data_IF_697686799523
#
_entry.id   IF_697686799523
#
_cell.length_a   1.000
_cell.length_b   1.000
_cell.length_c   1.000
_cell.angle_alpha   90.00
_cell.angle_beta   90.00
_cell.angle_gamma   90.00
#
_symmetry.space_group_name_H-M   'P 1'
#
loop_
_entity.id
_entity.type
_entity.pdbx_description
1 polymer ?
#
# COMPACT_ATOMS: atom_id res chain seq x y z
N UNK A 1 5.66 -16.07 6.30
CA UNK A 1 5.01 -15.55 7.19
C UNK A 1 4.26 -14.10 6.16
N UNK A 2 3.24 -14.23 6.52
CA UNK A 2 2.35 -12.87 5.85
C UNK A 2 1.90 -11.75 6.67
N UNK A 3 1.63 -10.76 6.26
CA UNK A 3 1.84 -9.83 6.97
C UNK A 3 0.88 -8.58 6.83
N UNK A 4 -0.28 -8.26 7.30
CA UNK A 4 -0.78 -6.59 6.65
C UNK A 4 0.14 -5.45 6.97
N UNK A 5 -0.86 -4.30 5.72
CA UNK A 5 -0.45 -3.00 6.88
C UNK A 5 -1.05 -2.78 7.62
N UNK A 6 -2.31 -3.47 7.92
CA UNK A 6 -3.16 -3.17 9.31
C UNK A 6 -2.64 -3.81 10.95
N UNK A 7 -0.97 -4.36 10.74
CA UNK A 7 -0.30 -5.13 11.64
C UNK A 7 -1.49 -6.93 12.26
N UNK A 8 -2.03 -7.31 11.24
CA UNK A 8 -2.70 -8.56 11.18
C UNK A 8 -1.87 -9.61 10.23
N UNK A 9 -1.02 -10.51 11.18
CA UNK A 9 -0.05 -11.68 10.25
C UNK A 9 -0.44 -12.81 10.75
N UNK A 10 -0.16 -13.90 10.00
CA UNK A 10 -0.34 -15.16 10.27
C UNK A 10 1.32 -16.04 9.64
N UNK A 11 1.59 -16.22 10.49
CA UNK A 11 2.75 -17.13 10.98
C UNK A 11 2.84 -18.86 10.37
N UNK A 12 3.69 -18.96 9.90
CA UNK A 12 3.67 -20.97 9.16
C UNK A 12 3.65 -21.55 10.39
N UNK A 13 5.00 -21.00 11.18
CA UNK A 13 5.03 -22.09 13.16
C UNK A 13 3.18 -21.89 13.70
N UNK A 14 2.20 -20.98 13.47
CA UNK A 14 1.00 -21.16 13.63
C UNK A 14 -0.61 -21.69 12.88
N UNK A 15 0.10 -22.71 11.68
CA UNK A 15 -0.68 -23.01 11.03
C UNK A 15 -1.33 -22.18 10.26
N UNK A 16 -0.55 -21.02 9.99
CA UNK A 16 -0.94 -19.51 9.03
C UNK A 16 -2.12 -19.29 9.58
N UNK A 17 -2.34 -19.26 10.95
CA UNK A 17 -3.80 -18.50 11.40
C UNK A 17 -3.15 -17.06 11.91
N UNK A 18 -3.83 -16.27 11.22
CA UNK A 18 -3.87 -14.49 12.02
C UNK A 18 -4.20 -14.34 13.40
N UNK A 19 -3.32 -14.65 14.21
CA UNK A 19 -3.12 -14.41 15.99
C UNK A 19 -2.51 -13.63 16.09
N UNK A 20 -3.24 -12.89 16.49
CA UNK A 20 -2.42 -11.35 16.91
C UNK A 20 -1.35 -11.39 18.29
N UNK A 21 -2.10 -12.53 19.46
CA UNK A 21 -1.65 -13.02 20.32
C UNK A 21 -0.33 -13.61 20.24
N UNK A 22 -0.52 -14.61 19.16
CA UNK A 22 0.97 -15.24 18.92
C UNK A 22 1.72 -14.23 18.52
N UNK A 23 1.75 -13.48 17.50
CA UNK A 23 2.45 -12.36 17.52
C UNK A 23 3.32 -11.40 18.26
N UNK A 24 2.47 -10.77 19.28
CA UNK A 24 2.80 -10.14 20.30
C UNK A 24 3.78 -11.10 21.05
N UNK A 25 3.89 -12.31 21.82
CA UNK A 25 4.59 -13.41 22.11
C UNK A 25 5.84 -13.29 21.87
N UNK A 26 5.78 -13.98 20.42
CA UNK A 26 6.93 -13.28 19.41
C UNK A 26 7.81 -12.51 19.66
N UNK A 27 7.41 -11.36 19.43
CA UNK A 27 8.01 -10.01 19.74
C UNK A 27 8.51 -9.95 20.86
N UNK A 28 8.23 -10.09 22.01
CA UNK A 28 8.16 -10.20 23.58
C UNK A 28 9.52 -11.16 23.95
N UNK A 29 9.38 -12.16 23.38
CA UNK A 29 10.20 -13.19 23.31
C UNK A 29 12.04 -12.68 23.05
N UNK A 30 11.90 -12.27 21.55
CA UNK A 30 12.53 -11.71 20.65
C UNK A 30 13.49 -9.95 21.45
N UNK A 31 12.32 -9.62 22.20
CA UNK A 31 12.84 -8.49 22.96
C UNK A 31 13.84 -8.77 23.80
N UNK A 32 13.12 -10.03 24.87
CA UNK A 32 14.18 -10.75 25.94
C UNK A 32 15.74 -10.98 25.56
N UNK A 33 15.51 -11.60 24.28
CA UNK A 33 16.54 -12.58 23.68
C UNK A 33 17.60 -11.41 23.21
N UNK A 34 17.61 -10.23 23.17
CA UNK A 34 18.64 -9.37 22.43
C UNK A 34 19.02 -8.47 23.81
N UNK A 35 17.68 -7.78 24.58
CA UNK A 35 18.46 -7.71 25.78
C UNK A 35 19.31 -8.26 26.78
N UNK A 36 18.89 -9.69 26.94
CA UNK A 36 19.83 -10.94 27.35
C UNK A 36 21.34 -10.66 26.86
N UNK A 37 21.50 -10.37 25.62
CA UNK A 37 22.11 -10.43 24.68
C UNK A 37 23.11 -9.31 24.31
N UNK A 38 22.85 -8.24 25.65
CA UNK A 38 23.15 -6.73 25.28
C UNK A 38 23.14 -5.28 24.31
N UNK A 39 21.81 -5.90 23.77
CA UNK A 39 21.33 -5.26 22.62
C UNK A 39 20.04 -4.18 23.64
N UNK A 40 19.45 -3.46 23.00
CA UNK A 40 18.51 -2.80 23.50
C UNK A 40 17.25 -2.86 23.47
N UNK A 41 17.23 -4.38 22.59
CA UNK A 41 15.81 -4.69 22.32
C UNK A 41 15.16 -4.65 21.26
N UNK A 42 13.72 -4.51 20.80
CA UNK A 42 13.55 -4.54 19.86
C UNK A 42 13.72 -3.83 18.73
N UNK A 43 13.92 -2.34 19.20
CA UNK A 43 14.09 -0.99 18.99
C UNK A 43 15.92 -1.29 18.21
N UNK A 44 16.62 -2.34 17.95
CA UNK A 44 17.60 -3.18 17.33
C UNK A 44 17.48 -3.30 16.35
N UNK A 45 15.93 -3.56 15.84
CA UNK A 45 15.52 -4.35 14.49
C UNK A 45 15.25 -2.93 13.50
N UNK A 46 15.00 -1.85 14.52
CA UNK A 46 14.55 -0.83 13.84
C UNK A 46 15.33 0.09 12.81
N UNK A 47 16.44 0.56 13.90
CA UNK A 47 17.57 1.27 13.84
C UNK A 47 17.92 1.65 12.21
N UNK A 48 18.15 0.59 11.05
CA UNK A 48 18.31 0.79 10.18
C UNK A 48 16.92 0.98 9.12
N UNK A 49 15.94 1.28 9.81
CA UNK A 49 14.67 1.24 8.71
C UNK A 49 14.92 2.62 8.74
N UNK A 50 15.09 3.06 7.12
CA UNK A 50 14.43 4.64 6.46
C UNK A 50 13.08 4.33 6.56
N UNK A 51 12.26 5.20 7.54
CA UNK A 51 10.85 5.85 7.18
C UNK A 51 10.58 6.57 5.77
N UNK A 52 9.77 6.57 5.21
CA UNK A 52 9.24 7.51 4.16
C UNK A 52 8.75 8.54 4.85
N UNK A 53 9.27 10.14 4.01
CA UNK A 53 9.12 11.53 4.25
C UNK A 53 7.63 11.54 4.57
N UNK A 54 6.98 11.08 3.42
CA UNK A 54 5.12 11.07 3.43
C UNK A 54 4.14 9.70 3.03
N UNK A 55 3.51 9.81 3.49
CA UNK A 55 2.65 8.14 3.67
C UNK A 55 0.99 8.74 4.03
N UNK A 56 0.40 8.27 3.35
CA UNK A 56 -0.86 8.15 3.38
C UNK A 56 -1.68 7.21 2.76
N UNK A 57 -2.93 6.95 3.77
CA UNK A 57 -4.21 5.59 3.34
C UNK A 57 -5.39 6.70 2.91
N UNK A 58 -6.03 5.98 1.88
CA UNK A 58 -7.41 6.61 1.84
C UNK A 58 -8.14 5.53 1.34
N UNK A 59 -9.44 5.38 1.38
CA UNK A 59 -10.70 4.33 1.79
C UNK A 59 -11.38 4.86 0.37
N UNK A 60 -11.48 4.40 -0.74
CA UNK A 60 -12.25 4.54 -1.62
C UNK A 60 -13.71 3.93 -1.55
N UNK A 61 -14.73 4.39 -1.29
CA UNK A 61 -16.02 4.09 -1.35
C UNK A 61 -16.57 3.56 -2.03
N UNK A 62 -17.22 2.00 -2.49
CA UNK A 62 -17.72 1.93 -3.71
C UNK A 62 -19.00 1.82 -3.50
N UNK A 63 -19.91 2.52 -4.37
CA UNK A 63 -21.49 2.22 -4.18
C UNK A 63 -22.54 1.45 -5.14
N UNK A 64 -23.01 0.70 -4.54
CA UNK A 64 -23.59 -0.16 -5.39
C UNK A 64 -23.62 -1.75 -4.20
N UNK A 65 -24.53 -3.04 -4.64
CA UNK A 65 -24.89 -3.86 -3.79
C UNK A 65 -23.85 -5.10 -4.05
N UNK A 66 -23.08 -4.57 -6.00
CA UNK A 66 -22.09 -5.23 -6.14
C UNK A 66 -21.04 -4.74 -6.11
N UNK A 67 -20.08 -4.55 -5.19
CA UNK A 67 -18.90 -4.02 -5.21
C UNK A 67 -17.36 -4.53 -6.20
N UNK A 68 -17.78 -5.45 -5.58
CA UNK A 68 -16.43 -6.66 -6.12
C UNK A 68 -15.95 -6.57 -7.59
N UNK A 69 -16.72 -6.60 -8.80
CA UNK A 69 -16.66 -6.41 -9.68
C UNK A 69 -16.00 -4.66 -10.16
N UNK A 70 -17.18 -4.48 -9.46
CA UNK A 70 -16.26 -2.67 -9.65
C UNK A 70 -14.71 -2.09 -9.12
N UNK A 71 -14.37 -3.04 -7.96
CA UNK A 71 -12.99 -2.61 -7.07
C UNK A 71 -12.06 -3.54 -8.34
N UNK A 72 -12.35 -4.41 -9.25
CA UNK A 72 -11.84 -5.46 -9.54
C UNK A 72 -11.59 -4.51 -11.19
N UNK A 73 -12.14 -3.63 -11.43
CA UNK A 73 -12.44 -3.05 -12.84
C UNK A 73 -11.43 -2.10 -12.87
N UNK A 74 -11.95 -1.32 -11.57
CA UNK A 74 -10.60 -0.14 -11.24
C UNK A 74 -9.16 -0.71 -11.40
N UNK A 75 -8.67 -2.14 -10.39
CA UNK A 75 -7.85 -2.46 -10.47
C UNK A 75 -7.13 -3.35 -11.74
N UNK A 76 -7.60 -3.52 -12.26
CA UNK A 76 -7.16 -3.93 -14.20
C UNK A 76 -7.24 -3.02 -14.94
N UNK A 77 -7.86 -1.59 -14.77
CA UNK A 77 -7.40 -0.61 -15.62
C UNK A 77 -6.52 0.81 -15.04
N UNK A 78 -6.23 -0.02 -13.37
CA UNK A 78 -4.72 0.92 -13.30
C UNK A 78 -4.01 -0.15 -13.71
N UNK A 79 -3.91 -1.65 -14.00
CA UNK A 79 -2.51 -2.18 -14.49
C UNK A 79 -2.62 -2.30 -15.81
N UNK A 80 -3.33 -1.65 -16.78
CA UNK A 80 -3.75 -1.76 -17.83
C UNK A 80 -2.67 -0.27 -17.98
N UNK A 81 -3.17 0.52 -17.19
CA UNK A 81 -2.22 1.96 -17.78
C UNK A 81 -0.87 1.86 -17.15
N UNK A 82 -0.69 1.70 -16.04
CA UNK A 82 1.21 1.54 -15.73
C UNK A 82 1.51 0.56 -17.10
N UNK A 83 1.29 -0.87 -17.26
CA UNK A 83 1.76 -1.11 -18.70
C UNK A 83 1.95 -0.70 -19.54
N UNK A 84 1.09 0.22 -20.10
CA UNK A 84 1.83 1.31 -21.46
C UNK A 84 3.34 1.89 -21.13
N UNK A 85 4.26 2.02 -19.90
CA UNK A 85 5.11 2.29 -19.70
C UNK A 85 5.01 4.00 -20.18
N UNK A 86 6.11 4.01 -20.90
CA UNK A 86 6.10 5.42 -21.09
C UNK A 86 5.30 6.42 -21.35
N UNK A 87 4.18 5.85 -21.78
CA UNK A 87 2.58 6.62 -22.56
C UNK A 87 1.90 6.50 -21.30
N UNK A 88 1.76 6.20 -19.97
CA UNK A 88 1.07 6.20 -19.04
C UNK A 88 1.22 7.29 -18.34
N UNK A 89 -0.04 7.58 -17.48
CA UNK A 89 -0.23 8.96 -16.56
C UNK A 89 0.48 8.85 -15.52
N UNK A 90 1.41 7.85 -14.94
CA UNK A 90 1.91 7.25 -14.07
C UNK A 90 3.38 7.01 -14.31
N UNK A 91 3.86 8.67 -14.76
CA UNK A 91 5.47 8.68 -15.05
C UNK A 91 6.64 8.04 -13.94
N UNK A 92 7.58 7.64 -14.70
CA UNK A 92 8.46 6.96 -13.71
C UNK A 92 8.04 5.71 -13.31
N UNK A 93 7.12 5.67 -13.43
CA UNK A 93 6.44 4.03 -12.56
C UNK A 93 6.75 2.81 -13.11
N UNK A 94 6.65 1.62 -12.44
CA UNK A 94 6.72 0.08 -12.67
C UNK A 94 6.10 -0.04 -12.09
N UNK A 95 5.41 -1.49 -12.80
CA UNK A 95 4.71 -2.89 -11.33
C UNK A 95 5.96 -3.42 -10.89
N UNK A 96 5.66 -3.54 -9.18
CA UNK A 96 6.15 -5.16 -8.56
C UNK A 96 6.16 -6.34 -9.55
N UNK A 97 7.22 -6.92 -9.27
CA UNK A 97 7.32 -8.13 -10.23
C UNK A 97 6.15 -9.09 -9.39
N UNK A 98 6.24 -9.30 -8.25
CA UNK A 98 4.95 -9.77 -7.59
C UNK A 98 3.97 -9.31 -7.13
N UNK A 99 2.37 -9.42 -7.24
CA UNK A 99 1.30 -8.45 -6.54
C UNK A 99 0.56 -9.91 -5.65
N UNK A 100 0.26 -9.91 -4.57
CA UNK A 100 -0.39 -10.94 -4.48
C UNK A 100 -1.72 -10.41 -4.17
N UNK A 101 -1.62 -9.20 -3.70
CA UNK A 101 -3.53 -8.68 -3.34
C UNK A 101 -3.16 -7.26 -3.69
N UNK A 102 -4.06 -6.97 -4.79
CA UNK A 102 -4.32 -5.81 -5.15
C UNK A 102 -3.15 -5.54 -6.69
N UNK A 103 -2.98 -4.04 -6.61
CA UNK A 103 -1.63 -4.03 -7.69
C UNK A 103 -1.15 -2.82 -7.11
N UNK A 104 0.23 -3.03 -6.53
CA UNK A 104 1.45 -2.13 -6.17
C UNK A 104 2.43 -1.60 -7.62
N UNK A 105 2.30 -0.55 -7.57
CA UNK A 105 3.08 0.33 -8.36
C UNK A 105 4.66 1.07 -7.74
N UNK A 106 5.86 0.97 -7.88
CA UNK A 106 6.88 1.83 -7.74
C UNK A 106 6.87 2.70 -8.28
N UNK A 107 7.35 4.04 -8.04
CA UNK A 107 7.75 5.47 -8.85
C UNK A 107 9.38 5.65 -8.34
N UNK A 108 10.20 6.07 -9.62
CA UNK A 108 11.08 6.18 -9.25
C UNK A 108 10.87 7.84 -9.38
N UNK A 109 11.50 8.47 -8.07
CA UNK A 109 11.58 9.87 -7.80
C UNK A 109 12.67 10.63 -7.98
N UNK A 110 13.71 10.16 -8.33
CA UNK A 110 14.95 10.76 -8.86
C UNK A 110 15.56 10.80 -7.57
N UNK A 111 16.76 10.89 -7.82
CA UNK A 111 18.23 11.20 -6.93
C UNK A 111 17.98 10.16 -5.48
N UNK A 112 17.93 8.74 -6.43
CA UNK A 112 17.60 7.84 -5.42
C UNK A 112 16.64 7.88 -4.36
N UNK A 113 15.99 8.56 -4.69
CA UNK A 113 14.49 8.31 -3.71
C UNK A 113 13.16 7.21 -4.38
N UNK A 114 12.63 7.18 -3.87
CA UNK A 114 11.51 6.17 -4.68
C UNK A 114 10.51 6.09 -3.64
N UNK A 115 9.18 6.00 -4.18
CA UNK A 115 7.77 6.03 -3.77
C UNK A 115 7.15 5.14 -4.12
N UNK A 116 6.41 4.34 -3.98
CA UNK A 116 4.87 3.82 -4.30
C UNK A 116 3.65 4.00 -4.00
N UNK A 117 2.68 3.58 -4.86
CA UNK A 117 1.07 3.46 -4.29
C UNK A 117 0.24 1.51 -4.41
N UNK A 118 -0.30 1.31 -3.44
CA UNK A 118 -0.67 0.29 -3.79
C UNK A 118 -2.36 0.54 -3.53
N UNK A 119 -3.27 -0.09 -4.98
CA UNK A 119 -4.71 -0.28 -4.66
C UNK A 119 -4.85 -1.37 -4.46
N UNK A 120 -5.75 -1.90 -3.84
CA UNK A 120 -6.10 -3.41 -3.35
C UNK A 120 -7.72 -3.27 -2.77
N UNK A 121 -8.80 -4.29 -3.09
CA UNK A 121 -9.98 -4.45 -2.95
C UNK A 121 -9.89 -4.89 -1.22
N UNK A 122 -11.19 -4.18 -0.64
CA UNK A 122 -11.36 -5.25 0.63
C UNK A 122 -12.44 -6.55 -0.06
N UNK A 123 -11.95 -7.20 1.23
CA UNK A 123 -12.51 -8.59 0.73
C UNK A 123 -14.05 -8.99 1.38
N UNK A 124 -14.47 -7.84 2.64
CA UNK A 124 -15.51 -7.68 3.37
C UNK A 124 -16.23 -6.43 2.97
N UNK A 125 -15.72 -5.25 2.50
CA UNK A 125 -16.42 -3.92 2.79
C UNK A 125 -16.42 -3.35 1.22
N UNK A 126 -17.33 -2.43 0.84
CA UNK A 126 -17.54 -1.88 -0.63
C UNK A 126 -16.34 -0.84 -0.54
N UNK A 127 -14.99 -0.87 -0.43
CA UNK A 127 -14.53 0.03 -0.66
C UNK A 127 -12.72 -0.88 -1.25
N UNK A 128 -11.88 0.36 -1.86
CA UNK A 128 -10.97 -0.31 -2.32
C UNK A 128 -9.83 0.83 -1.37
N UNK A 129 -8.70 -0.11 -1.18
CA UNK A 129 -7.61 0.65 -0.03
C UNK A 129 -6.87 1.57 -1.06
N UNK A 130 -6.17 2.51 -0.86
CA UNK A 130 -5.31 2.85 -1.50
C UNK A 130 -4.15 3.73 -0.52
N UNK A 131 -2.90 3.09 -0.51
CA UNK A 131 -1.37 3.26 -0.12
C UNK A 131 -0.95 3.86 -0.96
N UNK A 132 -0.12 5.24 -0.02
CA UNK A 132 0.86 5.80 -1.00
C UNK A 132 2.13 6.36 0.37
N UNK A 133 3.49 5.83 -0.14
CA UNK A 133 4.71 6.25 0.49
C UNK A 133 5.60 6.88 -0.53
N UNK A 134 6.26 7.70 0.06
CA UNK A 134 7.21 8.48 -0.49
C UNK A 134 8.62 9.19 0.34
N UNK A 135 9.61 9.07 -0.37
CA UNK A 135 10.72 9.18 -0.01
C UNK A 135 11.16 11.15 -0.31
N UNK A 136 10.39 11.65 -0.82
CA UNK A 136 10.18 13.11 -1.45
C UNK A 136 9.05 13.60 -1.00
N UNK A 137 9.59 15.00 -0.21
CA UNK A 137 8.74 15.97 -0.21
C UNK A 137 7.35 16.19 -1.28
N UNK A 138 6.52 16.22 -1.13
CA UNK A 138 5.33 16.83 -2.40
C UNK A 138 5.20 15.20 -2.87
N UNK A 139 6.02 13.58 -2.91
CA UNK A 139 5.75 12.69 -3.56
C UNK A 139 4.57 12.58 -3.59
N UNK A 140 3.13 12.13 -1.88
CA UNK A 140 2.36 11.92 -2.15
C UNK A 140 1.55 12.11 -2.82
N UNK A 141 1.70 13.72 -2.74
CA UNK A 141 0.47 14.64 -3.84
C UNK A 141 0.66 14.44 -5.19
N UNK A 142 1.70 14.42 -5.85
CA UNK A 142 2.57 14.44 -6.79
C UNK A 142 1.53 12.78 -7.55
N UNK A 143 2.04 11.41 -6.73
CA UNK A 143 1.35 10.12 -6.85
C UNK A 143 -0.55 10.28 -7.02
N UNK A 144 -0.70 11.14 -5.68
CA UNK A 144 -2.22 11.32 -6.01
C UNK A 144 -2.93 12.26 -7.37
N UNK A 145 -2.10 12.82 -7.78
CA UNK A 145 -2.78 13.53 -8.82
C UNK A 145 -2.59 13.12 -10.05
N UNK A 146 -1.26 12.19 -10.16
CA UNK A 146 -1.99 11.29 -11.49
C UNK A 146 -2.58 10.30 -11.50
N UNK A 147 -2.58 9.69 -10.07
CA UNK A 147 -3.76 8.97 -10.03
C UNK A 147 -5.50 9.43 -10.44
N UNK A 148 -6.14 10.73 -10.03
CA UNK A 148 -6.90 11.57 -9.94
C UNK A 148 -7.09 12.04 -11.77
N UNK A 149 -6.07 11.60 -12.40
CA UNK A 149 -5.59 12.09 -13.91
C UNK A 149 -6.26 10.95 -14.32
N UNK A 150 -5.36 9.90 -13.96
CA UNK A 150 -5.76 8.70 -14.80
C UNK A 150 -7.52 8.28 -14.40
N UNK A 151 -7.80 8.15 -13.11
CA UNK A 151 -9.04 7.90 -13.19
C UNK A 151 -10.38 8.71 -13.82
N UNK A 152 -10.20 9.67 -13.67
CA UNK A 152 -11.33 10.73 -14.44
C UNK A 152 -11.39 10.67 -15.46
N UNK A 153 -9.81 10.38 -16.30
CA UNK A 153 -9.99 9.85 -17.93
C UNK A 153 -10.98 8.48 -18.11
N UNK A 154 -10.30 7.42 -17.79
CA UNK A 154 -11.27 6.50 -17.40
C UNK A 154 -12.64 6.20 -17.09
N UNK A 155 -13.50 7.78 -16.50
CA UNK A 155 -14.80 7.59 -16.30
C UNK A 155 -15.33 6.40 -14.94
N UNK A 156 -14.86 5.97 -14.50
CA UNK A 156 -15.16 4.35 -13.85
C UNK A 156 -16.52 5.17 -12.51
N UNK A 157 -17.36 4.59 -12.76
CA UNK A 157 -18.99 5.17 -11.80
C UNK A 157 -18.72 4.23 -10.32
N UNK A 158 -18.99 4.61 -9.71
CA UNK A 158 -20.04 4.16 -8.29
C UNK A 158 -18.42 4.07 -7.46
N UNK A 159 -17.39 4.80 -7.34
CA UNK A 159 -16.23 4.60 -6.31
C UNK A 159 -16.09 6.38 -6.40
N UNK A 160 -15.81 6.85 -4.91
CA UNK A 160 -16.03 7.54 -4.62
C UNK A 160 -14.37 7.85 -4.26
N UNK A 161 -13.32 9.48 -5.02
CA UNK A 161 -12.35 9.35 -4.79
C UNK A 161 -11.88 11.25 -4.02
N UNK A 162 -13.09 11.34 -3.23
CA UNK A 162 -12.69 12.44 -2.99
C UNK A 162 -11.30 12.62 -1.57
N UNK A 163 -11.56 11.32 -0.86
CA UNK A 163 -10.34 11.25 0.13
C UNK A 163 -8.94 11.41 -0.95
N UNK A 164 -8.60 11.26 -1.70
CA UNK A 164 -7.59 11.33 -3.30
C UNK A 164 -7.46 12.79 -3.88
N UNK A 165 -8.51 13.44 -4.11
CA UNK A 165 -8.97 14.77 -4.01
C UNK A 165 -8.15 15.90 -3.26
N UNK A 166 -8.53 15.22 -2.01
CA UNK A 166 -7.99 16.12 -0.68
C UNK A 166 -6.70 16.21 -0.38
N UNK A 167 -5.81 15.13 -0.55
CA UNK A 167 -4.40 15.03 -1.00
C UNK A 167 -3.87 15.29 -1.87
N UNK A 168 -4.24 15.39 -3.02
CA UNK A 168 -3.86 16.54 -3.99
C UNK A 168 -3.75 17.92 -4.39
N UNK A 169 -4.27 18.40 -3.57
CA UNK A 169 -4.87 19.79 -3.27
C UNK A 169 -3.17 20.66 -2.77
#
# INVERSE_FOLDING_TARGET
MMIETSGHGAMRENHNLDDGAFLAVKIIVEAVRRRRSGGEGIADLLKDLKEPKEEAEVRLKITGEDFKPIGALVIEGLKREVLKGPESVFENSSPVSVNHEGYRVCVDEGDGKAGWFLLRQSLHDPVCVLNFESDAKGGVKKMAKQFLKWFDREGFQGVDVDAVRKIAK
#
